data_IF_263976107630
#
_entry.id   IF_263976107630
#
_cell.length_a   1.000
_cell.length_b   1.000
_cell.length_c   1.000
_cell.angle_alpha   90.00
_cell.angle_beta   90.00
_cell.angle_gamma   90.00
#
_symmetry.space_group_name_H-M   'P 1'
#
loop_
_entity.id
_entity.type
_entity.pdbx_description
1 polymer ?
#
# COMPACT_ATOMS: atom_id res chain seq x y z
N UNK A 1 -10.93 -22.19 -27.22
CA UNK A 1 -11.78 -20.99 -27.84
C UNK A 1 -11.14 -19.67 -26.81
N UNK A 2 -11.28 -19.29 -27.15
CA UNK A 2 -10.39 -17.82 -26.43
C UNK A 2 -11.72 -16.17 -27.18
N UNK A 3 -12.37 -16.50 -25.18
CA UNK A 3 -13.37 -15.53 -25.48
C UNK A 3 -12.66 -13.93 -25.35
N UNK A 4 -12.33 -12.69 -26.25
CA UNK A 4 -11.95 -11.35 -26.21
C UNK A 4 -12.75 -11.06 -25.94
N UNK A 5 -13.10 -10.04 -24.52
CA UNK A 5 -14.14 -9.17 -24.21
C UNK A 5 -13.93 -8.12 -24.72
N UNK A 6 -14.76 -7.61 -25.34
CA UNK A 6 -14.22 -5.96 -26.48
C UNK A 6 -14.31 -4.93 -25.61
N UNK A 7 -13.36 -5.12 -24.40
CA UNK A 7 -13.67 -3.32 -23.26
C UNK A 7 -12.19 -3.35 -23.43
N UNK A 8 -10.97 -3.46 -23.95
CA UNK A 8 -9.89 -2.62 -24.11
C UNK A 8 -9.39 -3.09 -22.73
N UNK A 9 -9.36 -3.45 -21.21
CA UNK A 9 -8.84 -3.62 -20.52
C UNK A 9 -7.59 -4.73 -20.55
N UNK A 10 -6.41 -3.77 -20.70
CA UNK A 10 -5.18 -4.56 -20.43
C UNK A 10 -5.53 -5.55 -19.50
N UNK A 11 -4.75 -6.79 -19.65
CA UNK A 11 -5.17 -7.73 -18.72
C UNK A 11 -3.42 -7.00 -17.55
N UNK A 12 -3.97 -6.34 -16.31
CA UNK A 12 -2.66 -5.96 -15.21
C UNK A 12 -2.30 -7.05 -14.98
N UNK A 13 -0.67 -7.07 -14.53
CA UNK A 13 0.08 -7.78 -13.49
C UNK A 13 -0.27 -8.14 -12.55
N UNK A 14 -1.08 -9.25 -11.83
CA UNK A 14 -1.09 -9.05 -10.52
C UNK A 14 0.37 -10.07 -9.71
N UNK A 15 1.15 -8.81 -9.52
CA UNK A 15 1.63 -9.45 -8.25
C UNK A 15 1.05 -9.38 -6.94
N UNK A 16 1.68 -9.67 -5.87
CA UNK A 16 1.21 -9.40 -4.39
C UNK A 16 0.90 -8.30 -3.86
N UNK A 17 1.71 -7.45 -4.60
CA UNK A 17 1.08 -5.56 -4.19
C UNK A 17 -0.04 -4.99 -5.33
N UNK A 18 -0.32 -6.00 -6.40
CA UNK A 18 -1.22 -5.80 -7.12
C UNK A 18 -2.74 -6.35 -6.65
N UNK A 19 -2.64 -7.47 -5.68
CA UNK A 19 -3.81 -8.09 -5.49
C UNK A 19 -4.27 -7.36 -4.34
N UNK A 20 -3.31 -6.27 -3.51
CA UNK A 20 -3.47 -5.62 -2.84
C UNK A 20 -4.83 -4.07 -2.52
N UNK A 21 -5.29 -3.91 -4.07
CA UNK A 21 -6.31 -2.52 -4.36
C UNK A 21 -7.51 -3.46 -4.40
N UNK A 22 -7.89 -4.71 -4.73
CA UNK A 22 -9.15 -5.21 -5.05
C UNK A 22 -9.70 -6.15 -3.76
N UNK A 23 -9.93 -5.17 -2.12
CA UNK A 23 -10.10 -5.47 -1.38
C UNK A 23 -10.51 -4.48 -0.42
N UNK A 24 -10.28 -3.32 -0.54
CA UNK A 24 -10.61 -2.36 -0.33
C UNK A 24 -11.23 -1.40 -0.98
N UNK A 25 -12.43 -0.52 -0.13
CA UNK A 25 -13.78 -0.34 -0.64
C UNK A 25 -13.25 1.19 -1.05
N UNK A 26 -13.90 2.04 -2.23
CA UNK A 26 -13.26 3.75 -2.26
C UNK A 26 -13.74 4.54 -1.21
N UNK A 27 -15.05 4.20 -0.79
CA UNK A 27 -16.10 5.19 0.07
C UNK A 27 -15.65 4.52 1.45
N UNK A 28 -15.47 3.43 1.83
CA UNK A 28 -15.21 3.14 3.37
C UNK A 28 -13.65 3.76 3.70
N UNK A 29 -13.99 4.79 5.00
CA UNK A 29 -13.17 5.50 5.60
C UNK A 29 -12.03 3.76 6.20
N UNK A 30 -12.70 2.68 6.72
CA UNK A 30 -11.80 1.90 7.77
C UNK A 30 -11.26 1.10 6.82
N UNK A 31 -11.61 0.97 5.31
CA UNK A 31 -10.92 0.27 4.27
C UNK A 31 -9.47 1.25 3.65
N UNK A 32 -9.29 3.03 3.85
CA UNK A 32 -8.71 3.71 3.85
C UNK A 32 -7.52 3.34 4.97
N UNK A 33 -8.10 3.53 6.41
CA UNK A 33 -7.52 3.54 7.37
C UNK A 33 -6.37 2.04 7.36
N UNK A 34 -6.83 1.47 7.08
CA UNK A 34 -6.39 -0.59 7.08
C UNK A 34 -5.67 -0.56 6.09
N UNK A 35 -5.55 0.01 4.74
CA UNK A 35 -4.57 0.23 4.12
C UNK A 35 -3.45 0.46 4.12
N UNK A 36 -3.58 1.70 5.16
CA UNK A 36 -2.70 2.67 5.22
C UNK A 36 -1.86 1.87 6.58
N UNK A 37 -2.70 1.43 7.47
CA UNK A 37 -1.98 0.92 8.31
C UNK A 37 -1.06 0.06 7.96
N UNK A 38 -1.33 -1.21 7.13
CA UNK A 38 0.02 -2.35 6.35
C UNK A 38 0.61 -1.74 5.35
N UNK A 39 0.14 -0.30 5.00
CA UNK A 39 1.34 0.12 4.52
C UNK A 39 2.64 0.22 5.28
N UNK A 40 2.15 1.02 6.20
CA UNK A 40 2.76 1.51 7.27
C UNK A 40 3.99 0.44 7.59
N UNK A 41 3.49 -0.52 8.21
CA UNK A 41 3.88 -1.80 8.56
C UNK A 41 5.05 -2.94 7.81
N UNK A 42 4.42 -3.00 6.21
CA UNK A 42 5.75 -3.30 5.79
C UNK A 42 5.99 -3.07 4.68
N UNK A 43 5.43 -1.93 4.25
CA UNK A 43 5.61 -0.83 3.30
C UNK A 43 6.12 0.75 2.96
N UNK A 44 6.78 0.66 4.50
CA UNK A 44 7.00 2.64 4.90
C UNK A 44 7.82 3.30 3.67
N UNK A 45 8.61 2.59 3.19
CA UNK A 45 9.45 3.33 1.98
C UNK A 45 8.90 3.79 0.98
N UNK A 46 7.45 3.01 0.46
CA UNK A 46 6.73 3.45 -0.46
C UNK A 46 5.31 4.17 -0.47
N UNK A 47 4.95 5.19 0.84
CA UNK A 47 4.34 5.77 1.48
C UNK A 47 3.09 6.48 0.22
N UNK A 48 4.26 7.23 -0.83
CA UNK A 48 3.48 8.39 -1.78
C UNK A 48 3.12 7.81 -2.60
N UNK A 49 3.51 6.67 -2.98
CA UNK A 49 2.94 5.90 -4.65
C UNK A 49 2.43 4.80 -4.08
N UNK A 50 2.57 4.66 -2.85
CA UNK A 50 1.05 3.47 -2.89
C UNK A 50 -0.19 4.36 -2.58
N UNK A 51 0.06 5.38 -1.61
CA UNK A 51 -1.24 6.48 -1.76
C UNK A 51 -1.82 6.99 -2.71
N UNK A 52 -0.67 7.76 -3.78
CA UNK A 52 -1.03 7.96 -4.94
C UNK A 52 -1.93 7.17 -5.75
N UNK A 53 -1.15 5.76 -5.78
CA UNK A 53 -2.05 4.54 -6.66
C UNK A 53 -3.16 4.25 -5.94
N UNK A 54 -3.56 4.57 -4.89
CA UNK A 54 -4.82 4.41 -4.18
C UNK A 54 -5.61 5.38 -5.04
N UNK A 55 -5.32 6.44 -4.59
CA UNK A 55 -6.30 7.64 -5.07
C UNK A 55 -6.54 7.29 -6.71
N UNK A 56 -5.95 7.74 -7.18
CA UNK A 56 -5.92 7.11 -8.94
C UNK A 56 -6.67 6.10 -9.23
N UNK A 57 -7.01 4.93 -8.62
CA UNK A 57 -7.65 3.85 -8.67
C UNK A 57 -9.13 4.35 -8.10
N UNK A 58 -8.99 4.88 -6.98
CA UNK A 58 -10.45 4.93 -6.45
C UNK A 58 -11.06 6.69 -7.29
N UNK A 59 -10.27 7.21 -7.48
CA UNK A 59 -10.59 8.42 -8.25
C UNK A 59 -11.73 7.65 -9.75
N UNK A 60 -11.53 6.85 -10.51
CA UNK A 60 -12.79 5.85 -11.35
C UNK A 60 -13.55 5.98 -10.59
N UNK A 61 -13.86 5.71 -9.32
CA UNK A 61 -15.18 4.99 -8.72
C UNK A 61 -15.94 6.35 -7.89
N UNK A 62 -16.22 7.90 -7.77
CA UNK A 62 -16.24 8.78 -7.17
C UNK A 62 -15.66 9.44 -7.09
N UNK A 63 -14.44 9.62 -6.83
CA UNK A 63 -13.79 10.31 -6.49
C UNK A 63 -12.91 10.14 -5.26
N UNK A 64 -11.76 11.26 -4.18
CA UNK A 64 -11.01 10.95 -3.22
C UNK A 64 -11.69 11.98 -2.06
N UNK A 65 -12.51 11.87 -1.58
CA UNK A 65 -12.68 13.11 -0.35
C UNK A 65 -10.99 13.05 0.63
N UNK A 66 -11.02 14.22 1.25
CA UNK A 66 -9.56 14.60 2.18
C UNK A 66 -9.88 13.82 3.06
N UNK A 67 -11.29 13.55 4.09
CA UNK A 67 -11.58 12.18 5.11
C UNK A 67 -10.91 11.03 4.92
N UNK A 68 -10.87 10.59 3.33
CA UNK A 68 -10.35 9.13 2.98
C UNK A 68 -9.06 9.20 3.17
N UNK A 69 -8.56 10.27 2.78
CA UNK A 69 -7.07 10.65 2.42
C UNK A 69 -6.35 10.65 3.85
N UNK A 70 -6.62 11.51 5.06
CA UNK A 70 -6.69 11.39 6.02
C UNK A 70 -6.70 10.12 7.25
N UNK A 71 -7.45 9.52 6.92
CA UNK A 71 -7.40 8.24 7.22
C UNK A 71 -6.91 7.16 7.12
N UNK A 72 -6.22 7.26 5.77
CA UNK A 72 -4.97 6.19 4.99
C UNK A 72 -3.50 6.69 5.48
N UNK A 73 -3.73 8.14 5.85
CA UNK A 73 -2.37 8.91 6.59
C UNK A 73 -1.95 7.94 7.94
N UNK A 74 -2.90 8.39 8.39
CA UNK A 74 -3.51 8.30 9.85
C UNK A 74 -3.10 6.56 10.12
N UNK A 75 -3.58 5.65 9.24
CA UNK A 75 -3.16 4.21 9.50
C UNK A 75 -1.55 4.49 9.22
N UNK A 76 -1.37 4.66 8.31
CA UNK A 76 -0.05 4.64 7.96
C UNK A 76 1.37 4.57 9.08
N UNK A 77 0.51 6.16 9.82
CA UNK A 77 1.41 6.53 10.73
C UNK A 77 1.76 5.75 11.83
N UNK A 78 0.06 5.05 12.41
CA UNK A 78 0.36 4.04 12.98
C UNK A 78 0.54 2.43 13.12
N UNK A 79 1.32 1.90 11.58
CA UNK A 79 1.51 1.18 11.33
C UNK A 79 3.04 1.04 10.94
N UNK A 80 3.44 2.43 10.79
CA UNK A 80 5.20 2.63 10.84
C UNK A 80 5.92 2.08 12.66
N UNK A 81 6.62 1.48 12.08
CA UNK A 81 7.09 0.81 13.62
C UNK A 81 7.89 1.79 13.92
N UNK A 82 7.76 1.76 15.28
CA UNK A 82 8.93 3.18 16.06
C UNK A 82 10.73 2.65 15.99
N UNK A 83 11.56 3.65 14.95
CA UNK A 83 12.57 2.64 14.54
C UNK A 83 13.31 2.61 16.35
N UNK A 84 13.38 1.24 16.58
CA UNK A 84 14.42 1.13 17.29
C UNK A 84 15.30 0.70 16.75
N UNK A 85 16.57 2.12 16.96
CA UNK A 85 17.72 1.87 16.58
C UNK A 85 18.09 0.43 16.84
N UNK A 86 18.27 0.42 15.14
CA UNK A 86 19.07 -1.17 15.61
C UNK A 86 20.64 -0.40 15.40
N UNK A 87 21.17 0.01 16.75
CA UNK A 87 22.47 -0.64 17.49
C UNK A 87 22.53 -2.00 17.68
N UNK A 88 23.09 -2.73 16.78
CA UNK A 88 23.98 -4.04 17.11
C UNK A 88 23.63 -5.10 16.01
N UNK A 89 24.23 -4.90 14.67
CA UNK A 89 24.34 -6.20 13.69
C UNK A 89 25.67 -5.69 12.80
N UNK A 90 26.33 -5.10 13.54
CA UNK A 90 27.93 -5.17 12.82
C UNK A 90 28.22 -5.12 13.99
N UNK A 91 28.77 -6.18 14.19
CA UNK A 91 29.69 -7.24 14.96
C UNK A 91 29.99 -9.01 14.72
N UNK A 92 30.41 -8.91 13.79
CA UNK A 92 30.47 -10.70 13.87
C UNK A 92 30.84 -11.21 12.57
N UNK A 93 31.74 -10.20 11.81
CA UNK A 93 31.92 -11.18 10.63
C UNK A 93 34.00 -10.80 10.10
N UNK A 94 34.69 -10.23 11.07
CA UNK A 94 35.78 -10.10 10.91
C UNK A 94 36.68 -11.19 12.52
N UNK A 95 36.35 -12.59 12.05
CA UNK A 95 36.71 -13.11 13.08
C UNK A 95 36.73 -14.60 12.12
N UNK A 96 37.34 -15.10 11.35
CA UNK A 96 38.26 -16.38 10.50
C UNK A 96 39.22 -15.50 9.87
N UNK A 97 40.32 -15.42 10.82
CA UNK A 97 41.34 -16.11 10.33
C UNK A 97 41.76 -17.26 9.61
#
# INVERSE_FOLDING_TARGET
>A
MHYYDSNGRTPFNVNSSAKRLNTADCQDVDDWYLDGFRVGKTFSAYQQSLLQQRINYCQQYGGVSNGLKLAWLQGYKKGVPVQKKQSKKMRKKQART
#
